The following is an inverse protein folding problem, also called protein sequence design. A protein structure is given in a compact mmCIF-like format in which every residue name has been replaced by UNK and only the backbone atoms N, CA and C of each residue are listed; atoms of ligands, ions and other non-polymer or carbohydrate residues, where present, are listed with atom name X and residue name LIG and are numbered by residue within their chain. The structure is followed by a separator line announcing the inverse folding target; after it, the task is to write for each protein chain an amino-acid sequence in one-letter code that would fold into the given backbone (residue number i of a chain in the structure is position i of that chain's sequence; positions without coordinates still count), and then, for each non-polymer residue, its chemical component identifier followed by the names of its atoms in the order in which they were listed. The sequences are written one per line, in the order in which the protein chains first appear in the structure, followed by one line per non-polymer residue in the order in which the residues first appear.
data_IF_492755067763
#
_entry.id   IF_492755067763
#
_cell.length_a   1.000
_cell.length_b   1.000
_cell.length_c   1.000
_cell.angle_alpha   90.00
_cell.angle_beta   90.00
_cell.angle_gamma   90.00
#
_symmetry.space_group_name_H-M   'P 1'
#
loop_
_entity.id
_entity.type
_entity.pdbx_description
1 polymer ?
#
# COMPACT_ATOMS: atom_id res chain seq x y z
N UNK A 1 18.06 12.36 19.34
CA UNK A 1 19.05 10.87 19.39
C UNK A 1 18.79 10.27 17.72
N UNK A 2 19.33 10.61 16.78
CA UNK A 2 18.94 10.22 15.77
C UNK A 2 19.23 8.64 15.84
N UNK A 3 18.23 8.03 16.52
CA UNK A 3 18.28 6.05 17.15
C UNK A 3 19.93 5.99 17.78
N UNK A 4 20.20 7.08 18.42
CA UNK A 4 21.95 6.81 18.70
C UNK A 4 21.25 5.39 20.15
N UNK A 5 22.70 4.51 20.31
CA UNK A 5 22.72 3.45 20.91
C UNK A 5 21.53 2.34 20.61
N UNK A 6 20.48 2.39 19.55
CA UNK A 6 19.23 1.56 19.46
C UNK A 6 19.82 0.53 18.13
N UNK A 7 20.68 1.20 17.09
CA UNK A 7 20.79 0.63 16.49
C UNK A 7 22.28 -1.03 16.50
N UNK A 8 22.90 -0.99 17.41
CA UNK A 8 23.93 -1.90 17.54
C UNK A 8 24.41 -1.90 19.20
N UNK A 9 23.91 -3.31 19.45
CA UNK A 9 22.91 -4.04 19.14
C UNK A 9 21.62 -3.12 19.00
N UNK A 10 20.54 -4.09 17.95
CA UNK A 10 19.69 -3.67 17.63
C UNK A 10 19.12 -3.71 18.62
N UNK A 11 18.22 -2.74 19.18
CA UNK A 11 17.19 -2.42 20.24
C UNK A 11 16.09 -3.24 19.81
N UNK A 12 15.03 -4.31 20.99
CA UNK A 12 14.03 -5.08 20.17
C UNK A 12 12.77 -3.92 19.99
N UNK A 13 12.71 -3.44 20.61
CA UNK A 13 11.76 -2.58 20.66
C UNK A 13 11.78 -1.73 18.81
N UNK A 14 12.65 -0.90 18.71
CA UNK A 14 13.08 -0.36 17.58
C UNK A 14 12.97 -1.65 16.39
N UNK A 15 13.67 -2.50 16.28
CA UNK A 15 13.03 -3.63 15.88
C UNK A 15 11.50 -4.02 15.40
N UNK A 16 10.54 -4.28 16.46
CA UNK A 16 9.07 -4.87 16.22
C UNK A 16 8.45 -3.08 15.39
N UNK A 17 8.93 -2.23 15.84
CA UNK A 17 8.56 -0.65 14.87
C UNK A 17 8.84 -1.35 13.65
N UNK A 18 10.30 -1.05 13.28
CA UNK A 18 10.35 -1.22 11.80
C UNK A 18 10.20 -2.45 11.31
N UNK A 19 9.80 -3.51 11.45
CA UNK A 19 8.86 -4.57 10.91
C UNK A 19 7.55 -4.49 10.58
N UNK A 20 6.70 -3.59 11.71
CA UNK A 20 5.43 -3.30 11.89
C UNK A 20 5.56 -2.29 10.64
N UNK A 21 6.16 -1.45 10.96
CA UNK A 21 6.31 -0.53 9.65
C UNK A 21 6.30 -1.33 7.92
N UNK A 22 7.12 -2.39 7.81
CA UNK A 22 7.32 -2.73 6.70
C UNK A 22 6.59 -3.45 6.13
N UNK A 23 5.72 -4.45 7.36
CA UNK A 23 4.32 -5.00 7.40
C UNK A 23 3.24 -4.41 6.63
N UNK A 24 3.11 -2.64 7.15
CA UNK A 24 2.22 -1.93 7.04
C UNK A 24 2.48 -1.57 5.16
N UNK A 25 4.14 -1.44 4.64
CA UNK A 25 4.22 -1.11 3.18
C UNK A 25 3.64 -2.04 2.30
N UNK A 26 3.90 -3.74 3.07
CA UNK A 26 3.96 -4.94 2.44
C UNK A 26 1.69 -5.01 2.06
N UNK A 27 1.26 -4.42 3.49
CA UNK A 27 -0.02 -4.78 2.92
C UNK A 27 -0.67 -3.94 1.52
N UNK A 28 0.27 -2.69 1.41
CA UNK A 28 -0.01 -2.39 -0.02
C UNK A 28 0.63 -2.61 -1.06
N UNK A 29 1.27 -3.24 -1.04
CA UNK A 29 1.79 -4.26 -1.98
C UNK A 29 0.61 -4.99 -2.55
N UNK A 30 0.02 -6.25 -1.47
CA UNK A 30 -0.56 -7.04 -1.87
C UNK A 30 -1.84 -6.45 -1.94
N UNK A 31 -2.54 -5.51 -1.62
CA UNK A 31 -3.80 -4.94 -2.17
C UNK A 31 -3.72 -4.27 -3.38
N UNK A 32 -2.95 -4.04 -3.76
CA UNK A 32 -2.77 -3.10 -5.35
C UNK A 32 -3.40 -4.05 -6.27
N UNK A 33 -4.09 -3.51 -7.14
CA UNK A 33 -4.47 -4.44 -8.72
C UNK A 33 -3.52 -4.12 -9.70
N UNK A 34 -2.61 -4.79 -9.69
CA UNK A 34 -1.31 -4.38 -10.86
C UNK A 34 -1.09 -5.45 -12.11
N UNK A 35 -2.75 -6.09 -12.02
CA UNK A 35 -3.06 -6.66 -13.61
C UNK A 35 -3.77 -5.76 -14.28
N UNK A 36 -3.00 -5.64 -15.59
CA UNK A 36 -3.62 -4.52 -16.16
C UNK A 36 -4.60 -5.05 -17.15
N UNK A 37 -5.19 -6.37 -17.47
CA UNK A 37 -6.22 -6.86 -18.01
C UNK A 37 -7.26 -6.67 -16.99
N UNK A 38 -6.91 -6.50 -15.92
CA UNK A 38 -8.82 -5.65 -14.84
C UNK A 38 -9.07 -5.05 -15.11
N UNK A 39 -10.03 -4.88 -15.29
CA UNK A 39 -10.73 -3.03 -15.05
C UNK A 39 -10.37 -2.74 -13.76
N UNK A 40 -10.21 -2.72 -12.68
CA UNK A 40 -10.00 -2.41 -11.86
C UNK A 40 -8.29 -2.31 -11.37
N UNK A 41 -7.26 -2.05 -12.56
CA UNK A 41 -5.69 -2.22 -12.37
C UNK A 41 -5.49 -0.89 -12.30
N UNK A 42 -4.85 -0.55 -11.04
CA UNK A 42 -4.64 0.98 -10.23
C UNK A 42 -5.46 1.08 -8.87
N UNK A 43 -6.49 -0.28 -8.58
CA UNK A 43 -7.47 0.49 -7.41
C UNK A 43 -6.99 -1.02 -6.23
N UNK A 44 -7.71 -0.89 -5.31
CA UNK A 44 -7.20 -1.58 -3.88
C UNK A 44 -8.19 -2.84 -4.38
N UNK A 45 -7.57 -3.68 -3.64
CA UNK A 45 -8.12 -5.17 -3.80
C UNK A 45 -9.42 -5.30 -2.78
N UNK A 46 -9.27 -4.53 -1.93
CA UNK A 46 -9.80 -4.87 -0.04
C UNK A 46 -10.58 -3.47 0.34
N UNK A 47 -11.39 -3.52 0.53
CA UNK A 47 -12.39 -2.61 1.31
C UNK A 47 -11.69 -1.88 2.69
N UNK A 48 -11.60 -0.60 2.95
CA UNK A 48 -11.25 0.36 4.25
C UNK A 48 -11.20 -1.17 5.51
N UNK A 49 -12.29 -1.18 5.63
CA UNK A 49 -12.66 -2.12 6.72
C UNK A 49 -12.22 -3.64 6.93
N UNK A 50 -11.76 -4.14 6.04
CA UNK A 50 -10.97 -5.55 5.65
C UNK A 50 -9.61 -5.87 5.36
N UNK A 51 -9.07 -4.95 4.69
CA UNK A 51 -7.81 -4.22 3.93
C UNK A 51 -6.81 -4.94 5.13
N UNK A 52 -6.75 -4.73 6.19
CA UNK A 52 -5.20 -5.48 6.97
C UNK A 52 -5.45 -6.64 7.58
N UNK A 53 -7.04 -7.61 7.68
CA UNK A 53 -7.25 -8.60 7.98
C UNK A 53 -7.19 -9.55 6.60
N UNK A 54 -7.25 -8.85 5.00
CA UNK A 54 -7.65 -9.94 4.00
C UNK A 54 -5.91 -10.05 3.46
N UNK A 55 -5.14 -8.77 4.03
CA UNK A 55 -3.30 -9.11 3.72
C UNK A 55 -2.81 -9.51 4.83
N UNK A 56 -3.61 -10.51 5.93
CA UNK A 56 -2.76 -10.65 6.63
C UNK A 56 -1.91 -10.26 8.24
N UNK A 57 -2.32 -8.63 8.25
CA UNK A 57 -1.13 -8.12 8.63
C UNK A 57 -1.56 -8.64 10.51
N UNK A 58 -0.26 -8.82 11.12
CA UNK A 58 -0.98 -8.99 12.44
C UNK A 58 -0.76 -8.81 13.45
N UNK A 59 -1.47 -7.59 13.36
CA UNK A 59 -1.82 -6.36 14.43
C UNK A 59 -3.45 -6.09 13.76
N UNK A 60 -4.04 -6.74 12.65
CA UNK A 60 -4.98 -6.32 12.13
C UNK A 60 -5.93 -4.94 12.78
N UNK A 61 -6.22 -5.91 14.23
CA UNK A 61 -7.39 -5.47 15.08
C UNK A 61 -7.23 -4.17 15.65
N UNK A 62 -5.93 -3.70 16.10
CA UNK A 62 -5.40 -2.89 16.43
C UNK A 62 -5.10 -1.53 15.64
N UNK A 63 -5.65 -1.39 14.13
CA UNK A 63 -5.44 -0.61 13.43
C UNK A 63 -7.13 -0.13 12.86
N UNK A 64 -7.73 0.97 13.26
CA UNK A 64 -8.77 1.35 11.77
C UNK A 64 -8.42 2.20 10.56
N UNK A 65 -8.42 1.57 9.73
CA UNK A 65 -7.89 2.03 8.12
C UNK A 65 -9.29 2.85 7.74
N UNK A 66 -9.09 4.83 8.31
CA UNK A 66 -9.75 5.51 8.16
C UNK A 66 -10.24 6.21 6.39
N UNK A 67 -9.01 6.20 5.55
CA UNK A 67 -8.74 6.38 4.75
C UNK A 67 -8.48 5.92 3.79
N UNK A 68 -8.04 5.87 2.42
CA UNK A 68 -7.25 5.76 0.99
C UNK A 68 -6.92 6.95 0.43
N UNK A 69 -5.54 6.69 0.08
CA UNK A 69 -5.15 8.00 -0.72
C UNK A 69 -4.95 7.31 -2.04
N UNK A 70 -5.37 8.55 -3.11
CA UNK A 70 -5.20 7.94 -4.46
C UNK A 70 -4.66 9.07 -4.90
N UNK A 71 -3.51 9.44 -6.25
CA UNK A 71 -3.04 9.93 -6.44
C UNK A 71 -2.81 9.63 -8.34
N UNK A 72 -2.77 11.05 -8.85
CA UNK A 72 -2.37 11.36 -10.59
C UNK A 72 -0.69 12.10 -10.65
N UNK A 73 -0.70 11.79 -12.16
CA UNK A 73 0.23 12.85 -12.59
C UNK A 73 -0.13 13.54 -13.78
N UNK A 74 0.52 14.53 -13.90
CA UNK A 74 0.38 15.23 -15.41
C UNK A 74 1.30 15.32 -15.86
N UNK A 75 2.46 14.68 -16.15
CA UNK A 75 3.86 14.62 -16.74
C UNK A 75 3.59 12.65 -16.56
N UNK A 76 4.32 12.50 -18.43
CA UNK A 76 4.79 11.39 -18.91
C UNK A 76 4.97 10.51 -17.47
N UNK A 77 4.87 9.71 -16.05
CA UNK A 77 5.35 8.72 -15.63
C UNK A 77 5.75 7.98 -15.96
N UNK A 78 6.53 7.11 -15.80
CA UNK A 78 6.47 5.99 -16.18
C UNK A 78 5.42 5.00 -15.67
N UNK A 79 4.91 3.75 -16.61
CA UNK A 79 3.96 3.31 -16.19
C UNK A 79 4.03 2.47 -14.85
N UNK A 80 5.31 1.83 -14.59
CA UNK A 80 5.89 1.33 -13.07
C UNK A 80 5.50 2.17 -12.16
N UNK A 81 4.78 4.06 -12.17
CA UNK A 81 4.74 4.04 -11.19
C UNK A 81 2.79 4.80 -10.89
N UNK A 82 2.58 4.51 -12.23
CA UNK A 82 0.89 4.79 -12.49
C UNK A 82 0.32 3.71 -13.52
N UNK A 83 -0.13 2.47 -13.03
CA UNK A 83 -0.47 1.55 -13.93
C UNK A 83 -1.56 2.00 -14.57
N UNK A 84 -2.19 1.50 -15.65
CA UNK A 84 -3.76 1.81 -16.52
C UNK A 84 -4.55 0.55 -16.96
N UNK A 85 -5.43 -0.28 -16.81
CA UNK A 85 -6.21 -1.06 -17.19
C UNK A 85 -6.31 -0.68 -18.81
N UNK A 86 -6.22 -1.99 -19.66
CA UNK A 86 -6.21 -1.85 -20.97
C UNK A 86 -7.82 -2.24 -20.97
N UNK A 87 -8.52 -2.74 -20.22
CA UNK A 87 -9.88 -2.33 -20.85
C UNK A 87 -10.15 -0.77 -21.00
N UNK A 88 -11.40 -1.01 -21.90
CA UNK A 88 -12.51 -0.05 -22.83
C UNK A 88 -12.98 0.87 -20.93
N UNK A 89 -13.58 -0.23 -20.20
CA UNK A 89 -14.78 -0.15 -18.99
C UNK A 89 -13.94 0.61 -17.96
N UNK A 90 -12.52 1.00 -17.92
CA UNK A 90 -11.55 1.01 -16.80
C UNK A 90 -12.26 1.75 -15.26
N UNK A 91 -12.06 2.12 -14.34
CA UNK A 91 -12.15 2.47 -13.25
C UNK A 91 -12.37 3.55 -13.15
N UNK A 92 -10.99 4.24 -13.60
CA UNK A 92 -10.57 5.82 -13.48
C UNK A 92 -9.34 5.96 -14.88
N UNK A 93 -8.95 6.90 -15.30
CA UNK A 93 -8.18 7.08 -16.36
C UNK A 93 -6.60 7.67 -15.81
N UNK A 94 -6.77 8.13 -14.79
CA UNK A 94 -5.32 8.99 -14.77
C UNK A 94 -5.12 9.24 -13.03
N UNK A 95 -5.69 8.09 -12.10
CA UNK A 95 -5.31 8.03 -10.74
C UNK A 95 -5.51 6.57 -10.26
N UNK A 96 -4.53 6.40 -9.70
CA UNK A 96 -4.33 4.82 -8.72
C UNK A 96 -4.50 4.92 -7.38
N UNK A 97 -4.73 4.18 -7.05
CA UNK A 97 -4.18 3.85 -5.03
C UNK A 97 -3.54 3.84 -4.79
N UNK A 98 -2.60 4.71 -3.45
CA UNK A 98 -1.60 4.57 -3.30
C UNK A 98 -1.10 4.54 -1.58
N UNK A 99 -2.13 4.07 -0.86
CA UNK A 99 -1.99 3.50 0.51
C UNK A 99 -3.37 3.99 1.28
#
# INVERSE_FOLDING_TARGET
NDWDSLLDPLNDDLRRLVLRCGDLCQVTYDTFINDPNSKYCGCSRYAKVDVLRKTTFPEWDRYDVVGFLYATARVSMPEAFLLKSLSRERWDRESNWIG
#
